data_IF_996672433442
#
_entry.id   IF_996672433442
#
_cell.length_a   1.000
_cell.length_b   1.000
_cell.length_c   1.000
_cell.angle_alpha   90.00
_cell.angle_beta   90.00
_cell.angle_gamma   90.00
#
_symmetry.space_group_name_H-M   'P 1'
#
loop_
_entity.id
_entity.type
_entity.pdbx_description
1 polymer ?
#
# COMPACT_ATOMS: atom_id res chain seq x y z
N UNK A 1 -3.78 -41.61 -16.10
CA UNK A 1 -4.02 -40.62 -15.52
C UNK A 1 -3.25 -40.59 -14.75
N UNK A 2 -2.36 -39.15 -15.07
CA UNK A 2 -0.92 -38.75 -14.91
C UNK A 2 -1.99 -37.41 -13.68
N UNK A 3 -2.07 -37.30 -12.60
CA UNK A 3 -2.00 -36.77 -11.59
C UNK A 3 -0.32 -35.62 -11.63
N UNK A 4 -1.10 -34.50 -12.34
CA UNK A 4 -0.28 -33.33 -12.43
C UNK A 4 -0.18 -32.91 -10.74
N UNK A 5 1.34 -32.91 -9.91
CA UNK A 5 1.29 -32.25 -8.70
C UNK A 5 1.90 -31.26 -9.22
N UNK A 6 0.74 -30.10 -8.59
CA UNK A 6 1.15 -28.45 -8.38
C UNK A 6 2.61 -28.39 -7.55
N UNK A 7 3.59 -27.98 -8.07
CA UNK A 7 4.75 -27.36 -7.63
C UNK A 7 4.17 -26.80 -6.29
N UNK A 8 4.97 -27.27 -4.92
CA UNK A 8 4.65 -26.42 -3.69
C UNK A 8 4.71 -24.62 -3.70
N UNK A 9 3.74 -24.16 -4.28
CA UNK A 9 3.76 -22.56 -4.11
C UNK A 9 4.64 -21.85 -3.27
N UNK A 10 5.46 -21.55 -3.67
CA UNK A 10 6.13 -20.80 -2.56
C UNK A 10 5.17 -19.86 -1.47
N UNK A 11 5.24 -20.53 -0.35
CA UNK A 11 5.22 -19.48 0.43
C UNK A 11 5.87 -18.52 0.53
N UNK A 12 5.04 -17.19 0.53
CA UNK A 12 5.19 -15.87 0.25
C UNK A 12 5.39 -15.40 1.46
N UNK A 13 6.07 -16.14 2.36
CA UNK A 13 6.99 -15.29 3.81
C UNK A 13 7.32 -14.44 3.31
N UNK A 14 6.39 -13.17 3.01
CA UNK A 14 7.03 -12.17 2.57
C UNK A 14 7.49 -11.36 3.86
N UNK A 15 7.93 -11.81 5.13
CA UNK A 15 8.53 -11.37 6.06
C UNK A 15 9.15 -9.75 6.35
N UNK A 16 9.14 -8.94 4.88
CA UNK A 16 10.07 -8.02 5.01
C UNK A 16 9.33 -7.28 3.72
N UNK A 17 8.53 -6.05 3.64
CA UNK A 17 8.27 -5.13 2.29
C UNK A 17 9.51 -4.80 1.59
N UNK A 18 9.59 -5.51 0.34
CA UNK A 18 10.90 -4.96 -0.51
C UNK A 18 10.49 -3.53 -0.72
N UNK A 19 12.24 -2.96 -0.48
CA UNK A 19 11.91 -1.48 -1.41
C UNK A 19 11.82 -1.59 -2.90
N UNK A 20 11.45 -1.31 -3.46
CA UNK A 20 11.46 -1.30 -5.13
C UNK A 20 11.94 -0.17 -5.64
N UNK A 21 13.24 -0.25 -6.25
CA UNK A 21 13.58 0.69 -6.88
C UNK A 21 13.66 0.60 -8.39
N UNK A 22 13.31 1.95 -9.42
CA UNK A 22 12.84 1.82 -10.58
C UNK A 22 13.61 3.14 -10.90
N UNK A 23 14.22 2.82 -11.85
CA UNK A 23 14.29 4.23 -12.64
C UNK A 23 14.45 5.54 -12.10
N UNK A 24 12.87 6.01 -12.44
CA UNK A 24 12.19 7.49 -11.76
C UNK A 24 11.49 7.42 -10.41
N UNK A 25 11.65 5.93 -9.74
CA UNK A 25 10.31 5.68 -8.53
C UNK A 25 11.06 4.88 -7.58
N UNK A 26 10.60 5.05 -6.05
CA UNK A 26 11.07 3.99 -5.21
C UNK A 26 10.13 3.84 -4.97
N UNK A 27 9.60 2.49 -4.74
CA UNK A 27 8.72 2.33 -4.02
C UNK A 27 8.90 1.48 -2.43
N UNK A 28 8.43 2.20 -1.45
CA UNK A 28 8.36 1.72 -0.14
C UNK A 28 7.47 1.47 0.94
N UNK A 29 7.58 1.11 1.80
CA UNK A 29 6.29 1.14 2.86
C UNK A 29 6.18 2.27 3.47
N UNK A 30 4.67 2.66 3.24
CA UNK A 30 4.27 4.00 3.85
C UNK A 30 4.43 4.49 5.34
N UNK A 31 5.03 5.82 5.84
CA UNK A 31 5.64 6.05 7.02
C UNK A 31 5.03 7.18 7.38
N UNK A 32 4.96 7.36 8.82
CA UNK A 32 3.90 8.51 9.37
C UNK A 32 4.26 10.20 8.87
N UNK A 33 5.72 10.36 8.55
CA UNK A 33 5.82 11.04 7.71
C UNK A 33 5.40 11.37 5.90
N UNK A 34 4.71 10.65 5.61
CA UNK A 34 4.19 10.67 4.67
C UNK A 34 2.60 10.86 4.82
N UNK A 35 2.09 11.24 6.15
CA UNK A 35 0.75 10.91 5.78
C UNK A 35 0.21 12.73 5.74
N UNK A 36 0.33 13.48 5.20
CA UNK A 36 0.24 14.96 4.64
C UNK A 36 -0.10 14.57 3.08
N UNK A 37 1.32 14.14 3.00
CA UNK A 37 1.57 13.79 1.58
C UNK A 37 -0.37 13.03 1.22
N UNK A 38 -0.17 11.51 1.40
CA UNK A 38 -1.24 11.08 1.01
C UNK A 38 -2.33 11.81 1.71
N UNK A 39 -2.99 12.55 2.54
CA UNK A 39 -3.61 13.29 2.96
C UNK A 39 -4.34 14.29 1.80
N UNK A 40 -2.96 15.25 1.53
CA UNK A 40 -3.59 15.95 0.44
C UNK A 40 -3.62 15.65 -0.81
N UNK A 41 -3.06 14.54 -1.23
CA UNK A 41 -3.50 13.90 -2.74
C UNK A 41 -4.91 13.08 -2.31
N UNK A 42 -5.22 12.45 -1.27
CA UNK A 42 -6.45 11.81 -1.31
C UNK A 42 -7.48 12.95 -0.97
N UNK A 43 -7.27 14.20 -0.51
CA UNK A 43 -8.43 15.61 -0.90
C UNK A 43 -8.80 15.75 -1.93
N UNK A 44 -7.54 15.56 -3.16
CA UNK A 44 -7.57 15.88 -4.55
C UNK A 44 -9.23 15.53 -5.35
N UNK A 45 -9.75 16.17 -5.32
CA UNK A 45 -11.09 16.14 -5.90
C UNK A 45 -11.23 15.15 -7.02
N UNK A 46 -10.42 15.06 -8.13
CA UNK A 46 -10.16 14.22 -9.16
C UNK A 46 -10.13 12.47 -8.69
N UNK A 47 -9.03 12.07 -7.28
CA UNK A 47 -9.01 11.04 -6.51
C UNK A 47 -9.67 10.68 -5.67
N UNK A 48 -10.56 11.20 -5.17
CA UNK A 48 -11.35 11.09 -4.41
C UNK A 48 -12.65 10.59 -5.65
N UNK A 49 -13.02 11.43 -6.12
CA UNK A 49 -14.35 10.55 -7.12
C UNK A 49 -14.26 9.31 -7.87
N UNK A 50 -13.11 9.23 -7.90
CA UNK A 50 -12.21 7.83 -8.70
C UNK A 50 -12.12 6.81 -8.00
N UNK A 51 -11.93 6.80 -6.65
CA UNK A 51 -11.77 6.42 -5.81
C UNK A 51 -12.46 5.37 -4.77
N UNK A 52 -13.11 4.51 -4.87
CA UNK A 52 -14.60 4.10 -4.34
C UNK A 52 -14.83 3.66 -2.90
N UNK A 53 -13.44 3.65 -2.31
CA UNK A 53 -13.42 3.69 -0.16
C UNK A 53 -12.60 4.95 0.11
N UNK A 54 -12.88 6.17 -0.23
CA UNK A 54 -12.11 7.24 -0.02
C UNK A 54 -13.02 7.59 0.79
N UNK A 55 -12.79 7.77 2.35
CA UNK A 55 -13.62 8.62 3.19
C UNK A 55 -13.25 9.97 3.04
N UNK A 56 -14.21 10.89 2.32
CA UNK A 56 -14.02 12.73 2.34
C UNK A 56 -14.93 13.42 2.91
N UNK A 57 -14.78 14.36 3.55
CA UNK A 57 -12.93 14.79 3.94
C UNK A 57 -12.07 14.01 4.14
N UNK A 58 -10.74 13.51 3.18
CA UNK A 58 -10.04 12.40 4.38
C UNK A 58 -9.02 13.63 4.90
N UNK A 59 -8.93 12.86 6.45
CA UNK A 59 -8.55 13.33 7.85
C UNK A 59 -7.00 12.58 7.49
N UNK A 60 -6.36 13.44 8.30
CA UNK A 60 -4.71 13.11 8.89
C UNK A 60 -4.50 11.62 9.57
N UNK A 61 -5.99 11.18 10.57
CA UNK A 61 -6.49 10.48 11.19
C UNK A 61 -6.55 9.13 10.33
N UNK A 62 -7.22 9.36 9.14
CA UNK A 62 -7.60 7.93 7.89
C UNK A 62 -6.04 7.81 7.55
N UNK A 63 -5.49 9.02 7.15
CA UNK A 63 -3.75 8.35 6.73
C UNK A 63 -3.20 7.57 7.49
N UNK A 64 -3.21 8.06 9.22
CA UNK A 64 -2.27 7.20 9.32
C UNK A 64 -2.83 6.01 10.09
N UNK A 65 -4.37 5.81 10.23
CA UNK A 65 -5.26 4.21 10.29
C UNK A 65 -4.51 3.67 8.87
N UNK A 66 -4.43 3.93 8.05
CA UNK A 66 -4.02 3.33 6.59
C UNK A 66 -2.20 3.15 6.69
N UNK A 67 -1.73 4.01 6.94
CA UNK A 67 -0.32 3.77 7.43
C UNK A 67 -0.31 2.11 8.56
N UNK A 68 -0.96 2.69 9.53
CA UNK A 68 -0.99 0.90 10.63
C UNK A 68 -1.10 0.08 10.08
N UNK A 69 -2.18 0.23 9.39
CA UNK A 69 -2.73 -1.39 8.68
C UNK A 69 -2.29 -1.77 7.60
N UNK A 70 -0.65 -1.14 6.81
CA UNK A 70 -0.36 -1.32 5.80
C UNK A 70 0.51 -1.75 6.56
N UNK A 71 1.15 -3.47 5.92
CA UNK A 71 2.61 -3.51 6.18
C UNK A 71 3.26 -3.14 6.66
N UNK A 72 4.55 -3.26 7.37
CA UNK A 72 6.11 -2.63 7.89
C UNK A 72 7.15 -3.54 7.59
N UNK A 73 8.15 -3.00 6.66
CA UNK A 73 8.93 -3.77 6.01
C UNK A 73 10.08 -3.27 7.60
N UNK A 74 10.18 -3.69 8.18
CA UNK A 74 11.51 -4.01 9.02
C UNK A 74 12.30 -4.95 8.56
#
# INVERSE_FOLDING_TARGET
MTIIETPPGVALQESCIPVLETARLVLRAPKIEDVDAIAALANSRRIAEMTANLPHPYRAADALSFIANAPQGE
#
